data_IF_756883431110
#
_entry.id   IF_756883431110
#
_cell.length_a   1.000
_cell.length_b   1.000
_cell.length_c   1.000
_cell.angle_alpha   90.00
_cell.angle_beta   90.00
_cell.angle_gamma   90.00
#
_symmetry.space_group_name_H-M   'P 1'
#
loop_
_entity.id
_entity.type
_entity.pdbx_description
1 polymer ?
#
# COMPACT_ATOMS: atom_id res chain seq x y z
N UNK A 1 1.50 -0.10 -13.75
CA UNK A 1 0.02 0.81 -13.53
C UNK A 1 -1.04 -0.92 -12.97
N UNK A 2 -1.78 -0.71 -11.90
CA UNK A 2 -2.36 -1.59 -11.60
C UNK A 2 -3.67 -2.22 -11.66
N UNK A 3 -3.30 -2.39 -13.95
CA UNK A 3 -4.18 -2.71 -14.35
C UNK A 3 -4.56 -3.87 -14.12
N UNK A 4 -4.50 -4.96 -13.12
CA UNK A 4 -4.74 -5.88 -12.62
C UNK A 4 -5.49 -6.32 -11.29
N UNK A 5 -5.84 -7.45 -10.79
CA UNK A 5 -6.24 -8.05 -9.08
C UNK A 5 -5.13 -7.32 -8.24
N UNK A 6 -5.51 -6.28 -7.49
CA UNK A 6 -4.94 -5.90 -6.50
C UNK A 6 -5.22 -6.42 -5.37
N UNK A 7 -3.92 -7.12 -4.28
CA UNK A 7 -3.75 -8.14 -3.64
C UNK A 7 -3.60 -7.55 -2.01
N UNK A 8 -3.38 -7.43 -1.04
CA UNK A 8 -3.14 -7.31 0.54
C UNK A 8 -1.52 -7.69 0.24
N UNK A 9 -1.41 -8.64 -0.57
CA UNK A 9 -0.28 -9.31 -0.76
C UNK A 9 0.91 -8.14 -1.65
N UNK A 10 0.53 -7.88 -2.76
CA UNK A 10 0.68 -6.95 -3.54
C UNK A 10 0.76 -5.31 -3.04
N UNK A 11 -0.22 -4.71 -2.31
CA UNK A 11 0.66 -3.22 -1.44
C UNK A 11 1.07 -3.60 -0.58
N UNK A 12 1.20 -4.80 0.18
CA UNK A 12 2.17 -4.88 1.33
C UNK A 12 4.37 -4.74 0.71
N UNK A 13 3.72 -5.40 -0.63
CA UNK A 13 5.03 -5.54 -1.09
C UNK A 13 5.53 -4.64 -1.66
N UNK A 14 4.53 -3.93 -2.11
CA UNK A 14 5.15 -2.22 -2.95
C UNK A 14 5.24 -1.63 -1.95
N UNK A 15 4.47 -1.11 -0.84
CA UNK A 15 4.82 -0.60 0.69
C UNK A 15 6.40 -0.82 1.24
N UNK A 16 6.57 -1.91 1.28
CA UNK A 16 7.80 -2.39 1.58
C UNK A 16 9.12 -2.52 1.06
N UNK A 17 9.01 -2.27 -0.44
CA UNK A 17 10.27 -2.48 -1.28
C UNK A 17 10.70 -1.49 -1.30
N UNK A 18 12.30 -1.89 -0.61
CA UNK A 18 13.36 -1.27 -0.84
C UNK A 18 13.64 -0.28 0.22
N UNK A 19 13.17 -0.28 1.48
CA UNK A 19 12.80 0.76 2.33
C UNK A 19 14.07 1.30 2.58
N UNK A 20 15.21 1.06 2.93
CA UNK A 20 16.77 1.43 3.00
C UNK A 20 17.29 1.97 2.16
N UNK A 21 16.68 2.07 0.74
CA UNK A 21 16.88 3.14 -0.47
C UNK A 21 16.30 3.97 -0.96
N UNK A 22 14.95 3.97 -0.99
CA UNK A 22 13.56 4.81 -1.18
C UNK A 22 13.54 5.16 -0.42
N UNK A 23 13.48 7.11 -0.05
CA UNK A 23 13.16 8.18 0.76
C UNK A 23 11.42 8.14 0.52
N UNK A 24 10.91 8.23 -0.31
CA UNK A 24 9.50 8.33 -0.84
C UNK A 24 8.83 7.58 -2.07
N UNK A 25 7.69 7.45 -1.33
CA UNK A 25 6.89 6.55 -2.24
C UNK A 25 6.05 7.26 -2.20
N UNK A 26 5.17 7.79 -3.71
CA UNK A 26 3.59 8.31 -4.01
C UNK A 26 2.72 7.22 -4.70
N UNK A 27 1.76 6.81 -3.78
CA UNK A 27 0.79 6.45 -4.50
C UNK A 27 -0.59 7.28 -4.35
N UNK A 28 -1.35 6.59 -5.50
CA UNK A 28 -2.57 7.09 -5.61
C UNK A 28 -3.84 6.50 -5.86
N UNK A 29 -3.59 5.27 -5.79
CA UNK A 29 -4.26 3.70 -5.58
C UNK A 29 -4.75 3.76 -4.28
N UNK A 30 -6.43 3.32 -4.44
CA UNK A 30 -7.07 2.94 -3.06
C UNK A 30 -8.52 2.55 -3.07
N UNK A 31 -9.14 3.05 -2.35
CA UNK A 31 -11.10 2.03 -2.51
C UNK A 31 -11.76 3.19 -3.83
N UNK A 32 -12.76 2.35 -4.29
CA UNK A 32 -13.58 3.03 -5.27
C UNK A 32 -13.68 4.41 -4.85
N UNK A 33 -13.35 5.42 -5.72
CA UNK A 33 -13.72 7.18 -5.60
C UNK A 33 -15.99 6.69 -5.87
N UNK A 34 -16.17 6.20 -5.65
CA UNK A 34 -18.00 6.25 -5.68
C UNK A 34 -18.66 6.61 -4.80
N UNK A 35 -18.14 7.16 -3.56
CA UNK A 35 -19.04 7.95 -2.37
C UNK A 35 -19.69 7.25 -1.54
N UNK A 36 -19.29 5.63 -1.68
CA UNK A 36 -20.26 4.17 -1.11
C UNK A 36 -19.14 3.84 -0.44
N UNK A 37 -18.07 3.29 -1.04
CA UNK A 37 -17.29 2.69 -1.01
C UNK A 37 -16.62 2.91 0.42
N UNK A 38 -16.30 1.97 1.65
CA UNK A 38 -15.23 2.09 2.13
C UNK A 38 -14.91 1.23 2.97
N UNK A 39 -13.03 1.34 2.75
CA UNK A 39 -12.26 0.64 2.87
C UNK A 39 -10.82 0.97 3.22
N UNK A 40 -9.61 -0.09 3.07
CA UNK A 40 -8.44 0.80 3.70
C UNK A 40 -7.06 -0.54 3.24
N UNK A 41 -6.36 -0.60 4.16
CA UNK A 41 -4.99 -1.34 3.96
C UNK A 41 -5.37 -2.39 4.47
N UNK A 42 -5.17 -3.47 3.94
CA UNK A 42 -5.00 -5.08 4.75
C UNK A 42 -4.17 -5.23 5.67
N UNK A 43 -4.13 -6.15 6.40
CA UNK A 43 -3.36 -6.77 7.07
C UNK A 43 -2.11 -6.60 6.49
N UNK A 44 -1.59 -7.21 5.43
CA UNK A 44 0.36 -7.04 4.88
C UNK A 44 0.88 -5.37 4.46
N UNK A 45 -0.51 -5.11 4.13
CA UNK A 45 -0.12 -3.32 3.34
C UNK A 45 -0.03 -2.53 4.79
N UNK A 46 -0.85 -2.41 6.32
CA UNK A 46 -0.61 -1.89 7.65
C UNK A 46 0.80 -2.33 8.11
N UNK A 47 0.95 -4.05 8.21
CA UNK A 47 2.26 -3.96 8.80
C UNK A 47 3.14 -3.75 7.52
N UNK A 48 3.51 -3.21 6.98
CA UNK A 48 4.56 -2.34 5.44
C UNK A 48 4.57 -1.35 6.00
N UNK A 49 4.12 -0.38 6.22
CA UNK A 49 3.58 1.14 6.54
C UNK A 49 4.04 1.21 7.93
N UNK A 50 3.92 -0.01 8.66
CA UNK A 50 4.15 0.28 10.27
C UNK A 50 6.19 0.13 10.49
N UNK A 51 6.02 -1.15 9.55
CA UNK A 51 7.69 -1.19 9.62
C UNK A 51 8.57 0.01 8.65
N UNK A 52 7.97 0.57 7.90
CA UNK A 52 8.41 1.61 7.43
C UNK A 52 8.75 3.26 8.14
N UNK A 53 7.85 2.89 9.51
CA UNK A 53 7.92 3.82 10.87
C UNK A 53 8.99 3.84 11.42
N UNK A 54 9.37 2.21 11.84
CA UNK A 54 10.04 1.87 13.01
C UNK A 54 11.52 1.83 12.57
N UNK A 55 12.32 2.08 11.72
CA UNK A 55 13.38 1.83 11.19
C UNK A 55 14.31 3.48 11.39
#
# INVERSE_FOLDING_TARGET
>A
MLDGLVTDRIEGTALGFAQHLVDIYSASWGPNDDGKTVDGPGRLAREAIERGIRL
#
